data_IF_138414106293
#
_entry.id   IF_138414106293
#
_cell.length_a   1.000
_cell.length_b   1.000
_cell.length_c   1.000
_cell.angle_alpha   90.00
_cell.angle_beta   90.00
_cell.angle_gamma   90.00
#
_symmetry.space_group_name_H-M   'P 1'
#
loop_
_entity.id
_entity.type
_entity.pdbx_description
1 polymer ?
#
# COMPACT_ATOMS: atom_id res chain seq x y z
N UNK A 1 -6.29 0.83 -5.89
CA UNK A 1 -5.83 0.69 -7.11
C UNK A 1 -6.97 -0.10 -8.45
N UNK A 2 -7.60 0.27 -9.61
CA UNK A 2 -7.89 -0.49 -10.45
C UNK A 2 -7.30 -2.01 -11.17
N UNK A 3 -8.33 -2.81 -10.58
CA UNK A 3 -7.77 -4.03 -11.25
C UNK A 3 -9.30 -4.80 -11.98
N UNK A 4 -8.84 -5.62 -12.73
CA UNK A 4 -9.63 -7.05 -13.31
C UNK A 4 -9.36 -7.97 -13.45
N UNK A 5 -10.24 -9.07 -13.71
CA UNK A 5 -10.08 -10.47 -13.82
C UNK A 5 -9.64 -11.29 -15.02
N UNK A 6 -8.30 -11.47 -15.35
CA UNK A 6 -7.73 -12.08 -16.45
C UNK A 6 -8.25 -13.61 -16.80
N UNK A 7 -8.13 -14.37 -17.83
CA UNK A 7 -7.93 -15.58 -18.31
C UNK A 7 -7.34 -16.05 -19.24
N UNK A 8 -5.94 -16.78 -18.47
CA UNK A 8 -5.20 -17.58 -20.05
C UNK A 8 -5.42 -18.73 -19.63
N UNK A 9 -6.55 -19.62 -20.70
CA UNK A 9 -6.70 -21.15 -20.81
C UNK A 9 -7.49 -21.17 -19.80
N UNK A 10 -7.07 -21.95 -19.06
CA UNK A 10 -7.52 -22.84 -17.29
C UNK A 10 -7.26 -21.91 -16.15
N UNK A 11 -6.23 -20.80 -16.18
CA UNK A 11 -5.27 -20.07 -15.19
C UNK A 11 -6.92 -18.86 -15.09
N UNK A 12 -7.48 -18.60 -13.75
CA UNK A 12 -7.91 -17.43 -13.68
C UNK A 12 -6.96 -16.87 -12.61
N UNK A 13 -6.75 -15.06 -12.88
CA UNK A 13 -5.65 -14.23 -12.29
C UNK A 13 -6.45 -12.66 -12.25
N UNK A 14 -5.78 -12.07 -11.12
CA UNK A 14 -6.13 -10.67 -10.91
C UNK A 14 -4.97 -10.01 -11.52
N UNK A 15 -5.00 -8.96 -12.52
CA UNK A 15 -4.23 -7.87 -13.37
C UNK A 15 -4.93 -6.42 -12.40
N UNK A 16 -3.66 -6.10 -11.44
CA UNK A 16 -3.87 -5.50 -10.86
C UNK A 16 -3.23 -3.71 -11.20
N UNK A 17 -3.62 -2.59 -11.98
CA UNK A 17 -2.91 -1.86 -12.35
C UNK A 17 -1.37 -0.98 -11.07
N UNK A 18 -0.75 -0.82 -11.78
CA UNK A 18 0.59 -0.50 -10.57
C UNK A 18 0.46 1.17 -10.83
N UNK A 19 0.39 1.50 -9.36
CA UNK A 19 0.20 2.79 -8.99
C UNK A 19 1.37 3.51 -8.94
N UNK A 20 2.73 2.58 -8.58
CA UNK A 20 4.08 3.08 -9.02
C UNK A 20 4.64 3.07 -10.11
N UNK A 21 3.31 3.35 -11.50
CA UNK A 21 3.99 3.50 -12.80
C UNK A 21 3.16 4.49 -13.57
N UNK A 22 3.59 5.46 -14.06
CA UNK A 22 2.99 6.15 -14.56
C UNK A 22 3.52 6.55 -16.45
N UNK A 23 2.37 6.75 -17.33
CA UNK A 23 2.88 7.08 -18.71
C UNK A 23 3.18 8.74 -18.44
N UNK A 24 3.88 8.95 -19.52
CA UNK A 24 4.31 10.51 -20.01
C UNK A 24 2.85 10.58 -20.51
N UNK A 25 2.91 12.28 -21.06
CA UNK A 25 1.28 12.91 -21.28
C UNK A 25 1.37 12.42 -22.68
N UNK A 26 2.45 11.90 -23.97
CA UNK A 26 2.37 11.47 -24.96
C UNK A 26 2.53 10.01 -25.20
N UNK A 27 2.72 9.57 -24.23
CA UNK A 27 2.22 7.73 -24.06
C UNK A 27 3.88 7.33 -24.77
N UNK A 28 4.69 7.50 -24.53
CA UNK A 28 5.67 7.29 -25.45
C UNK A 28 6.79 6.82 -24.28
N UNK A 29 6.52 7.13 -23.21
CA UNK A 29 7.81 6.61 -21.98
C UNK A 29 6.60 6.55 -20.30
N UNK A 30 6.94 4.61 -20.33
CA UNK A 30 6.47 4.33 -18.90
C UNK A 30 7.52 5.15 -18.21
N UNK A 31 7.27 5.51 -16.85
CA UNK A 31 7.91 5.99 -15.84
C UNK A 31 7.72 5.35 -14.90
N UNK A 32 8.73 5.14 -13.92
CA UNK A 32 8.59 4.15 -12.79
C UNK A 32 8.62 5.82 -11.30
N UNK A 33 7.80 5.61 -10.41
CA UNK A 33 7.72 6.33 -9.32
C UNK A 33 8.26 5.65 -8.20
N UNK A 34 9.16 6.87 -7.10
CA UNK A 34 9.45 5.59 -6.12
C UNK A 34 9.03 5.90 -5.29
N UNK A 35 8.54 4.23 -4.68
CA UNK A 35 8.26 3.80 -3.46
C UNK A 35 8.85 2.88 -2.67
N UNK A 36 8.24 2.88 -1.70
CA UNK A 36 8.87 1.75 -0.55
C UNK A 36 7.71 1.47 0.51
N UNK A 37 7.80 0.51 1.26
CA UNK A 37 6.42 -0.10 2.35
C UNK A 37 7.18 0.54 3.43
N UNK A 38 6.25 0.14 4.40
CA UNK A 38 6.70 0.96 5.86
C UNK A 38 7.86 -0.14 6.70
N UNK A 39 8.50 -1.25 6.31
CA UNK A 39 9.59 -1.91 6.78
C UNK A 39 10.68 -1.04 6.48
N UNK A 40 10.30 -1.48 4.83
CA UNK A 40 11.67 -0.37 4.64
C UNK A 40 11.77 1.23 4.66
N UNK A 41 10.85 2.13 4.96
CA UNK A 41 10.76 3.14 6.02
C UNK A 41 11.71 3.16 6.87
N UNK A 42 11.08 2.34 7.85
CA UNK A 42 11.82 2.03 9.09
C UNK A 42 13.28 0.80 9.16
N UNK A 43 13.66 0.42 8.21
CA UNK A 43 15.16 -0.06 8.11
C UNK A 43 14.51 -1.60 8.72
N UNK A 44 13.25 -1.84 8.85
CA UNK A 44 12.84 -3.56 9.16
C UNK A 44 12.81 -4.38 8.21
N UNK A 45 13.67 -5.39 8.33
CA UNK A 45 13.68 -7.02 7.78
C UNK A 45 12.29 -7.31 7.67
N UNK A 46 11.62 -8.15 6.77
CA UNK A 46 10.27 -8.37 6.80
C UNK A 46 9.23 -9.47 7.10
N UNK A 47 10.54 -10.26 8.04
CA UNK A 47 10.64 -11.28 9.37
C UNK A 47 9.42 -10.39 10.19
N UNK A 48 9.37 -8.96 10.33
CA UNK A 48 8.92 -9.06 11.49
C UNK A 48 8.04 -7.32 10.76
N UNK A 49 7.38 -7.61 9.82
CA UNK A 49 6.39 -6.86 9.49
C UNK A 49 4.94 -6.07 10.05
N UNK A 50 4.27 -8.16 11.45
CA UNK A 50 3.71 -7.72 11.87
C UNK A 50 3.79 -7.32 12.97
N UNK A 51 2.99 -6.62 13.40
CA UNK A 51 2.99 -5.97 14.90
C UNK A 51 3.00 -7.33 16.11
N UNK A 52 2.23 -8.52 15.93
CA UNK A 52 2.69 -9.14 16.91
C UNK A 52 3.84 -9.48 16.98
N UNK A 53 5.11 -9.56 15.75
CA UNK A 53 6.59 -9.83 15.67
C UNK A 53 7.18 -9.02 16.05
N UNK A 54 6.84 -7.69 16.50
CA UNK A 54 7.70 -6.16 16.84
C UNK A 54 7.72 -5.07 15.79
N UNK A 55 6.86 -5.69 14.75
CA UNK A 55 6.26 -4.87 13.22
C UNK A 55 5.33 -3.27 14.15
N UNK A 56 5.68 -2.43 12.88
CA UNK A 56 4.99 -0.86 13.28
C UNK A 56 3.57 -1.17 13.71
N UNK A 57 3.03 -0.96 14.23
CA UNK A 57 1.53 -0.73 14.28
C UNK A 57 1.23 0.54 14.35
N UNK A 58 -0.58 0.55 14.42
CA UNK A 58 -1.28 2.25 14.20
C UNK A 58 -0.63 3.07 14.58
N UNK A 59 -0.45 2.99 16.07
CA UNK A 59 0.44 4.38 16.51
C UNK A 59 2.09 4.83 15.71
N UNK A 60 2.56 4.22 15.38
CA UNK A 60 3.82 4.10 15.36
C UNK A 60 3.67 4.46 13.75
N UNK A 61 3.05 4.30 12.46
CA UNK A 61 2.88 4.84 11.50
C UNK A 61 1.85 6.10 11.46
N UNK A 62 0.93 6.05 12.68
CA UNK A 62 0.64 7.30 12.45
C UNK A 62 1.10 8.61 13.27
N UNK A 63 2.02 8.59 13.98
CA UNK A 63 3.37 9.26 13.97
C UNK A 63 4.26 9.25 12.89
N UNK A 64 4.71 8.82 12.50
CA UNK A 64 5.42 8.78 10.57
C UNK A 64 4.89 9.61 9.93
N UNK A 65 3.36 9.53 9.65
CA UNK A 65 2.20 9.79 8.87
C UNK A 65 2.13 11.66 9.40
N UNK A 66 2.65 12.21 10.55
CA UNK A 66 3.07 13.30 10.46
C UNK A 66 3.82 14.33 10.00
N UNK A 67 4.51 13.96 9.36
CA UNK A 67 5.78 14.04 8.05
C UNK A 67 5.19 13.94 6.92
N UNK A 68 4.41 13.48 6.64
CA UNK A 68 3.98 13.39 5.82
C UNK A 68 3.39 14.56 4.70
N UNK A 69 3.93 15.07 3.28
CA UNK A 69 3.51 15.68 2.60
C UNK A 69 2.01 15.97 2.54
N UNK A 70 1.43 15.23 2.98
CA UNK A 70 -0.35 15.33 3.13
C UNK A 70 -1.13 14.99 3.96
N UNK A 71 0.06 14.89 5.48
CA UNK A 71 0.00 14.66 6.59
C UNK A 71 -1.63 14.62 6.75
N UNK A 72 -2.62 15.58 6.92
CA UNK A 72 -4.07 15.80 7.35
C UNK A 72 -4.42 14.40 6.69
N UNK A 73 -4.52 14.38 5.30
CA UNK A 73 -5.10 13.74 4.69
C UNK A 73 -4.96 11.96 4.98
N UNK A 74 -3.43 12.04 4.69
CA UNK A 74 -2.96 10.42 5.04
C UNK A 74 -3.22 9.87 6.17
N UNK A 75 -3.62 10.44 7.09
CA UNK A 75 -4.14 10.36 8.32
C UNK A 75 -5.41 9.87 8.56
N UNK A 76 -5.97 10.78 8.16
CA UNK A 76 -7.37 10.55 7.91
C UNK A 76 -7.81 9.05 7.18
N UNK A 77 -7.40 8.89 5.56
CA UNK A 77 -7.59 7.52 4.95
C UNK A 77 -6.85 6.77 5.75
N UNK A 78 -6.14 6.42 6.39
CA UNK A 78 -5.07 5.71 7.14
C UNK A 78 -6.18 5.11 8.36
N UNK A 79 -6.86 6.06 9.06
CA UNK A 79 -8.00 5.40 10.20
C UNK A 79 -8.92 5.26 9.04
N UNK A 80 -9.63 5.41 8.26
CA UNK A 80 -10.96 5.33 7.48
C UNK A 80 -10.37 3.84 6.80
N UNK A 81 -8.97 3.20 6.32
CA UNK A 81 -8.44 2.11 6.32
C UNK A 81 -8.83 1.02 7.51
N UNK A 82 -8.50 1.14 8.78
CA UNK A 82 -8.71 0.38 9.54
C UNK A 82 -9.87 0.00 9.88
N UNK A 83 -10.95 0.60 10.20
CA UNK A 83 -12.38 0.55 10.03
C UNK A 83 -13.09 -0.08 9.10
N UNK A 84 -12.32 0.03 7.62
CA UNK A 84 -12.63 -0.99 6.03
C UNK A 84 -12.25 -2.21 6.67
N UNK A 85 -11.13 -1.94 7.02
CA UNK A 85 -10.49 -3.61 7.15
C UNK A 85 -11.40 -4.33 8.48
N UNK A 86 -11.50 -3.88 9.27
CA UNK A 86 -12.69 -4.68 10.25
C UNK A 86 -13.64 -4.57 9.59
N UNK A 87 -14.21 -3.99 8.96
CA UNK A 87 -15.78 -4.40 8.54
C UNK A 87 -16.06 -4.97 7.42
N UNK A 88 -14.72 -5.59 6.38
CA UNK A 88 -14.56 -6.83 5.68
C UNK A 88 -13.98 -8.37 6.46
N UNK A 89 -13.41 -7.89 7.60
CA UNK A 89 -12.54 -8.74 8.16
C UNK A 89 -11.08 -9.52 7.78
N UNK A 90 -10.74 -8.03 7.21
CA UNK A 90 -8.73 -8.34 6.92
C UNK A 90 -8.04 -8.45 7.84
N UNK A 91 -7.68 -9.56 7.67
CA UNK A 91 -6.87 -9.63 9.49
C UNK A 91 -5.12 -9.40 8.71
N UNK A 92 -4.88 -9.46 7.76
CA UNK A 92 -3.39 -9.62 6.73
C UNK A 92 -3.03 -8.28 6.45
N UNK A 93 -3.21 -6.97 7.26
CA UNK A 93 -3.36 -5.57 6.87
C UNK A 93 -1.51 -4.79 7.33
#
# INVERSE_FOLDING_TARGET
PDAEIIKAGRVRALAVERFDRRWNTERTVLLRLPQEDMCQTFGLPSSVKYESDGGPGIARIMAFLMGSSEALRDRYDFMKFQVFQWLIGATDG
#
